data_IF_424604468492
#
_entry.id   IF_424604468492
#
_cell.length_a   1.000
_cell.length_b   1.000
_cell.length_c   1.000
_cell.angle_alpha   90.00
_cell.angle_beta   90.00
_cell.angle_gamma   90.00
#
_symmetry.space_group_name_H-M   'P 1'
#
loop_
_entity.id
_entity.type
_entity.pdbx_description
1 polymer ?
#
# COMPACT_ATOMS: atom_id res chain seq x y z
N UNK A 1 15.73 0.11 7.05
CA UNK A 1 14.95 -0.61 5.65
C UNK A 1 15.30 0.41 4.30
N UNK A 2 16.29 0.15 3.90
CA UNK A 2 15.76 0.65 2.66
C UNK A 2 14.69 0.18 1.44
N UNK A 3 13.82 1.08 0.57
CA UNK A 3 12.60 0.59 0.19
C UNK A 3 12.46 1.18 -0.85
N UNK A 4 11.60 0.66 -1.50
CA UNK A 4 11.34 0.88 -3.81
C UNK A 4 11.48 2.89 -3.52
N UNK A 5 11.03 3.38 -2.34
CA UNK A 5 10.82 4.24 -2.35
C UNK A 5 12.67 5.56 -2.29
N UNK A 6 13.19 4.58 -1.21
CA UNK A 6 14.41 4.83 -1.18
C UNK A 6 15.26 4.72 -2.57
N UNK A 7 14.93 3.65 -3.57
CA UNK A 7 15.46 4.03 -4.85
C UNK A 7 15.11 4.93 -5.73
N UNK A 8 13.95 4.71 -5.78
CA UNK A 8 13.47 6.17 -6.89
C UNK A 8 14.17 7.09 -6.41
N UNK A 9 14.40 7.76 -4.96
CA UNK A 9 14.62 9.24 -4.57
C UNK A 9 16.54 9.53 -5.02
N UNK A 10 16.84 8.07 -4.59
CA UNK A 10 18.59 8.24 -4.88
C UNK A 10 18.80 8.17 -6.47
N UNK A 11 17.64 7.08 -7.38
CA UNK A 11 17.95 7.57 -9.00
C UNK A 11 18.05 9.22 -9.30
N UNK A 12 16.97 9.84 -8.53
CA UNK A 12 17.02 11.93 -8.55
C UNK A 12 18.50 12.06 -7.77
N UNK A 13 19.40 11.92 -7.16
CA UNK A 13 20.17 12.42 -5.92
C UNK A 13 19.40 12.54 -5.11
N UNK A 14 18.52 12.06 -4.81
CA UNK A 14 17.72 12.58 -3.39
C UNK A 14 18.07 11.86 -2.14
N UNK A 15 17.51 12.34 -1.09
CA UNK A 15 17.41 11.23 0.14
C UNK A 15 16.50 11.59 1.14
N UNK A 16 15.54 10.66 1.63
CA UNK A 16 14.52 11.16 2.25
C UNK A 16 15.16 11.07 4.38
N UNK A 17 14.86 11.55 5.16
CA UNK A 17 15.02 11.59 6.69
C UNK A 17 13.80 10.27 7.15
N UNK A 18 14.32 9.39 7.69
CA UNK A 18 13.73 8.26 8.30
C UNK A 18 13.45 8.61 9.76
N UNK A 19 12.26 9.17 10.43
CA UNK A 19 12.51 9.68 11.77
C UNK A 19 11.69 8.53 12.43
N UNK A 20 10.77 8.09 11.86
CA UNK A 20 10.04 6.59 12.90
C UNK A 20 10.44 5.80 11.46
N UNK A 21 10.07 3.99 12.23
CA UNK A 21 10.15 2.53 11.79
C UNK A 21 8.91 2.11 12.41
N UNK A 22 7.87 1.75 12.07
CA UNK A 22 7.17 0.94 12.42
C UNK A 22 6.40 -0.59 11.96
N UNK A 23 5.91 -0.83 12.38
CA UNK A 23 5.83 -2.85 12.29
C UNK A 23 4.90 -3.14 11.12
N UNK A 24 4.05 -2.22 11.13
CA UNK A 24 2.93 -2.56 9.96
C UNK A 24 2.11 -0.92 9.35
N UNK A 25 1.58 -1.55 8.59
CA UNK A 25 0.89 0.26 7.99
C UNK A 25 -0.23 0.45 8.58
N UNK A 26 -0.91 -0.66 9.08
CA UNK A 26 -2.02 0.28 10.68
C UNK A 26 -1.87 1.08 11.19
N UNK A 27 0.16 1.14 11.75
CA UNK A 27 0.25 1.94 12.42
C UNK A 27 0.84 3.15 12.22
N UNK A 28 0.67 2.90 11.21
CA UNK A 28 1.12 4.43 10.25
C UNK A 28 0.29 5.87 10.03
N UNK A 29 -1.21 5.82 10.63
CA UNK A 29 -1.80 6.97 10.67
C UNK A 29 -1.79 7.67 12.38
N UNK A 30 -1.67 6.71 12.78
CA UNK A 30 -1.96 6.85 14.41
C UNK A 30 -0.41 7.54 14.91
N UNK A 31 0.84 6.85 13.97
CA UNK A 31 2.33 7.95 14.20
C UNK A 31 2.06 9.36 13.58
N UNK A 32 1.67 9.19 12.39
CA UNK A 32 1.29 10.60 11.54
C UNK A 32 0.72 11.70 12.33
N UNK A 33 -0.36 11.24 13.48
CA UNK A 33 -0.87 12.40 13.81
C UNK A 33 -0.49 12.82 15.18
N UNK A 34 0.79 12.23 15.66
CA UNK A 34 1.93 12.57 16.50
C UNK A 34 3.01 13.06 16.43
N UNK A 35 3.32 13.13 14.97
CA UNK A 35 4.65 13.38 14.51
C UNK A 35 4.44 14.01 13.40
N UNK A 36 5.16 15.47 12.96
CA UNK A 36 5.15 16.08 12.01
C UNK A 36 6.05 15.06 10.71
N UNK A 37 5.46 14.44 10.04
CA UNK A 37 5.92 13.89 9.25
C UNK A 37 5.43 13.41 7.72
N UNK A 38 5.48 12.58 6.92
CA UNK A 38 5.13 12.03 5.82
C UNK A 38 5.15 10.77 5.86
N UNK A 39 3.99 10.08 5.10
CA UNK A 39 4.37 8.79 4.67
C UNK A 39 4.09 8.53 3.12
N UNK A 40 4.57 7.64 2.37
CA UNK A 40 4.57 6.81 1.11
C UNK A 40 3.87 5.12 1.36
N UNK A 41 2.40 5.55 1.15
CA UNK A 41 1.68 4.29 1.22
C UNK A 41 0.49 4.04 -0.46
N UNK A 42 -0.09 2.24 -0.22
CA UNK A 42 -0.43 2.40 -1.13
C UNK A 42 -1.66 3.42 -0.80
N UNK A 43 -2.49 3.57 -2.59
CA UNK A 43 -3.80 4.82 -2.74
C UNK A 43 -4.99 4.30 -1.69
N UNK A 44 -5.44 2.84 -2.33
CA UNK A 44 -6.53 2.62 -1.08
C UNK A 44 -6.44 2.68 0.44
N UNK A 45 -5.15 2.68 1.23
CA UNK A 45 -5.01 2.69 2.46
C UNK A 45 -4.93 4.91 2.69
N UNK A 46 -4.32 5.08 1.86
CA UNK A 46 -4.58 6.95 2.03
C UNK A 46 -5.44 7.58 1.76
N UNK A 47 -6.29 6.89 1.07
CA UNK A 47 -7.91 7.39 1.05
C UNK A 47 -8.75 7.03 2.10
N UNK A 48 -8.66 5.79 2.38
CA UNK A 48 -9.71 5.38 4.07
C UNK A 48 -8.55 6.37 4.43
N UNK A 49 -7.72 6.67 5.48
CA UNK A 49 -7.44 7.12 6.04
C UNK A 49 -7.49 8.78 6.17
N UNK A 50 -7.59 9.17 4.92
CA UNK A 50 -7.87 10.84 4.80
C UNK A 50 -8.91 10.76 5.77
N UNK A 51 -10.37 10.02 5.04
CA UNK A 51 -11.47 10.07 6.11
C UNK A 51 -11.54 10.29 7.11
N UNK A 52 -10.74 8.28 8.06
CA UNK A 52 -10.86 8.03 9.38
C UNK A 52 -10.16 8.82 10.15
N UNK A 53 -8.79 9.23 9.75
CA UNK A 53 -8.12 9.76 10.73
C UNK A 53 -7.80 11.46 10.13
N UNK A 54 -8.62 12.12 9.12
CA UNK A 54 -8.36 13.28 8.73
C UNK A 54 -6.65 13.61 8.34
N UNK A 55 -5.92 12.64 7.97
CA UNK A 55 -4.99 12.89 7.64
C UNK A 55 -5.01 13.95 5.73
N UNK A 56 -4.23 14.04 5.36
CA UNK A 56 -4.30 15.05 4.12
C UNK A 56 -2.89 13.65 3.10
N UNK A 57 -3.87 13.31 1.35
CA UNK A 57 -3.13 12.75 0.67
C UNK A 57 -2.40 13.99 -0.57
N UNK A 58 -1.35 13.75 -0.88
CA UNK A 58 -0.98 14.54 -1.85
C UNK A 58 -0.06 13.39 -2.99
N UNK A 59 0.03 13.84 -4.33
CA UNK A 59 0.71 13.15 -5.44
C UNK A 59 2.56 12.77 -4.71
N UNK A 60 2.88 11.76 -5.67
CA UNK A 60 4.05 11.44 -5.63
C UNK A 60 5.10 12.53 -5.81
N UNK A 61 5.99 12.71 -5.48
CA UNK A 61 7.12 13.74 -6.11
C UNK A 61 8.10 13.19 -7.14
N UNK A 62 8.00 11.67 -7.47
CA UNK A 62 8.44 10.77 -7.82
C UNK A 62 7.87 9.53 -8.20
N UNK A 63 7.84 9.17 -9.80
CA UNK A 63 7.22 8.42 -10.16
C UNK A 63 7.72 7.24 -9.37
N UNK A 64 6.82 5.82 -9.22
CA UNK A 64 6.65 4.56 -8.79
C UNK A 64 6.35 3.54 -9.31
N UNK A 65 6.82 2.63 -9.30
CA UNK A 65 5.98 1.18 -10.18
C UNK A 65 4.87 1.06 -9.12
N UNK A 66 3.62 0.79 -10.14
CA UNK A 66 2.29 0.29 -9.53
C UNK A 66 3.03 -0.84 -8.89
N UNK A 67 1.83 -1.07 -7.67
CA UNK A 67 1.91 -2.31 -7.08
C UNK A 67 0.74 -2.78 -7.32
N UNK A 68 1.49 -4.46 -8.15
CA UNK A 68 0.52 -5.39 -8.52
C UNK A 68 -0.24 -6.04 -7.05
N UNK A 69 -1.33 -6.93 -7.23
CA UNK A 69 -2.11 -7.68 -5.92
C UNK A 69 -2.58 -8.68 -6.74
N UNK A 70 -2.12 -9.70 -6.80
CA UNK A 70 -2.42 -11.26 -7.12
C UNK A 70 -2.66 -12.24 -6.28
N UNK A 71 -3.79 -12.52 -6.47
CA UNK A 71 -4.25 -13.99 -5.83
C UNK A 71 -3.42 -15.07 -6.50
N UNK A 72 -2.83 -16.13 -5.31
CA UNK A 72 -2.09 -17.47 -5.61
C UNK A 72 -2.49 -18.64 -5.51
N UNK A 73 -2.91 -19.48 -5.60
CA UNK A 73 -3.12 -20.76 -5.16
C UNK A 73 -2.11 -21.89 -5.82
N UNK A 74 -1.81 -23.14 -4.69
CA UNK A 74 -1.23 -24.00 -5.51
C UNK A 74 -1.84 -24.63 -6.39
N UNK A 75 -1.34 -24.91 -7.39
CA UNK A 75 -1.43 -25.78 -8.54
C UNK A 75 -2.35 -26.92 -8.61
N UNK A 76 -1.78 -27.87 -7.54
CA UNK A 76 -2.63 -28.66 -7.57
C UNK A 76 -4.54 -29.13 -7.09
N UNK A 77 -4.87 -27.64 -6.70
CA UNK A 77 -5.89 -27.13 -6.09
C UNK A 77 -6.63 -26.53 -7.06
N UNK A 78 -5.96 -26.37 -8.46
CA UNK A 78 -6.93 -25.47 -9.04
C UNK A 78 -8.29 -26.00 -9.23
N UNK A 79 -8.47 -27.06 -9.38
CA UNK A 79 -9.48 -28.03 -9.73
C UNK A 79 -10.62 -27.80 -8.43
N UNK A 80 -10.33 -27.70 -7.31
CA UNK A 80 -10.48 -27.53 -6.14
C UNK A 80 -11.97 -26.53 -6.21
N UNK A 81 -12.99 -27.00 -5.54
CA UNK A 81 -14.45 -25.81 -5.83
C UNK A 81 -14.54 -24.93 -4.85
N UNK A 82 -13.78 -25.02 -3.89
CA UNK A 82 -14.08 -24.61 -2.78
C UNK A 82 -12.79 -22.70 -2.92
N UNK A 83 -11.49 -23.45 -3.35
CA UNK A 83 -10.63 -22.21 -4.09
C UNK A 83 -10.86 -21.80 -5.24
N UNK A 84 -11.98 -22.04 -6.34
CA UNK A 84 -12.36 -21.12 -7.40
C UNK A 84 -13.70 -20.28 -6.77
N UNK A 85 -14.45 -20.85 -6.13
CA UNK A 85 -15.96 -20.24 -5.48
C UNK A 85 -14.85 -18.80 -4.99
N UNK A 86 -14.03 -18.97 -3.80
CA UNK A 86 -13.75 -17.73 -2.74
C UNK A 86 -12.74 -17.45 -4.00
N UNK A 87 -11.99 -17.62 -4.61
CA UNK A 87 -11.13 -16.81 -5.90
C UNK A 87 -12.29 -15.88 -6.69
N UNK A 88 -13.26 -16.35 -6.86
CA UNK A 88 -14.41 -15.63 -8.18
C UNK A 88 -15.13 -14.52 -7.25
N UNK A 89 -15.16 -15.20 -5.51
CA UNK A 89 -15.88 -14.28 -4.91
C UNK A 89 -14.96 -12.59 -4.81
N UNK A 90 -13.70 -13.37 -4.24
CA UNK A 90 -13.12 -12.15 -4.24
C UNK A 90 -12.75 -11.39 -5.01
N UNK A 91 -12.41 -11.62 -6.46
CA UNK A 91 -12.71 -10.88 -7.79
C UNK A 91 -13.66 -10.04 -8.17
N UNK A 92 -14.53 -10.76 -7.68
CA UNK A 92 -15.99 -9.65 -8.03
C UNK A 92 -16.80 -8.70 -7.16
N UNK A 93 -15.45 -8.64 -5.83
CA UNK A 93 -15.74 -7.46 -4.28
C UNK A 93 -14.53 -6.69 -5.02
N UNK A 94 -12.97 -6.98 -5.37
CA UNK A 94 -12.32 -6.30 -5.19
C UNK A 94 -11.98 -5.63 -6.67
N UNK A 95 -12.89 -5.52 -7.67
CA UNK A 95 -13.05 -4.70 -8.62
C UNK A 95 -12.84 -3.04 -8.06
N UNK A 96 -11.93 -2.16 -8.82
CA UNK A 96 -11.60 -0.70 -8.36
C UNK A 96 -12.56 0.01 -8.08
N UNK A 97 -13.17 0.87 -7.12
CA UNK A 97 -14.11 1.74 -6.80
C UNK A 97 -13.69 3.04 -7.52
N UNK A 98 -14.84 2.87 -8.53
CA UNK A 98 -14.74 4.35 -9.67
C UNK A 98 -14.81 5.47 -8.74
#
# INVERSE_FOLDING_TARGET
TQGIVDHALALRGLKRNVVCTVPAFSSVPVALRRIAAVATVPRVLAESWRDDFGLEVAELPVALPEIQVAMVSHQNRNSDSAVQWLGNLIKAIAQPRI
#
